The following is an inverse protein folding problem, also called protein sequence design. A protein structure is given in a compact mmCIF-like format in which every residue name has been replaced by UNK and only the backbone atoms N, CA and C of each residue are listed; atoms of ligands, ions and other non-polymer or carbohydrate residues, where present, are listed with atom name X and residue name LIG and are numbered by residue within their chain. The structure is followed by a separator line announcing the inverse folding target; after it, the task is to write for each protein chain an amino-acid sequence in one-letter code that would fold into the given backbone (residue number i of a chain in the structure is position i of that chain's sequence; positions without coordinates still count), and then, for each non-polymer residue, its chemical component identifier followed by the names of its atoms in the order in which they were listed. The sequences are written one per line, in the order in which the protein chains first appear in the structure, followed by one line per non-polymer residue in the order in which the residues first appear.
data_IF_062857493417
#
_entry.id   IF_062857493417
#
_cell.length_a   1.000
_cell.length_b   1.000
_cell.length_c   1.000
_cell.angle_alpha   90.00
_cell.angle_beta   90.00
_cell.angle_gamma   90.00
#
_symmetry.space_group_name_H-M   'P 1'
#
loop_
_entity.id
_entity.type
_entity.pdbx_description
1 polymer ?
#
# COMPACT_ATOMS: atom_id res chain seq x y z
N UNK A 1 -0.49 -47.03 44.01
CA UNK A 1 -0.90 -45.67 44.39
C UNK A 1 -0.48 -44.95 42.76
N UNK A 2 -1.47 -44.85 41.91
CA UNK A 2 -1.35 -44.08 40.25
C UNK A 2 -0.37 -43.08 40.21
N UNK A 3 0.58 -42.37 39.49
CA UNK A 3 1.20 -41.48 39.75
C UNK A 3 0.57 -40.64 38.49
N UNK A 4 0.08 -39.32 38.72
CA UNK A 4 -1.03 -38.33 37.63
C UNK A 4 -0.07 -38.24 36.38
N UNK A 5 -0.52 -38.54 35.09
CA UNK A 5 0.19 -37.86 33.70
C UNK A 5 -0.68 -36.38 33.74
N UNK A 6 0.20 -35.39 33.74
CA UNK A 6 -0.21 -34.06 33.26
C UNK A 6 0.20 -33.79 32.30
N UNK A 7 -1.58 -33.60 31.50
CA UNK A 7 -1.87 -33.66 29.61
C UNK A 7 -1.77 -32.38 29.53
N UNK A 8 -0.76 -31.50 28.71
CA UNK A 8 -0.83 -30.42 28.41
C UNK A 8 -2.34 -30.08 27.59
N UNK A 9 -3.46 -29.41 27.86
CA UNK A 9 -4.81 -28.83 27.01
C UNK A 9 -4.39 -28.42 26.24
N UNK A 10 -3.73 -28.42 25.02
CA UNK A 10 -3.88 -27.48 23.46
C UNK A 10 -5.38 -26.62 23.37
N UNK A 11 -5.64 -26.23 23.77
CA UNK A 11 -7.28 -25.30 22.91
C UNK A 11 -6.33 -23.38 23.23
N UNK A 12 -6.57 -23.08 22.09
CA UNK A 12 -6.71 -21.74 22.42
C UNK A 12 -5.84 -20.96 21.06
N UNK A 13 -7.09 -21.92 20.23
CA UNK A 13 -6.80 -20.85 18.23
C UNK A 13 -8.12 -20.52 17.37
N UNK A 14 -9.09 -21.43 17.84
CA UNK A 14 -10.40 -21.20 16.99
C UNK A 14 -11.51 -20.51 16.89
N UNK A 15 -11.33 -19.63 18.48
CA UNK A 15 -12.36 -18.98 18.36
C UNK A 15 -12.01 -17.51 17.99
N UNK A 16 -11.27 -16.88 17.17
CA UNK A 16 -10.90 -15.63 16.59
C UNK A 16 -11.60 -15.05 15.74
N UNK A 17 -11.76 -16.31 14.47
CA UNK A 17 -12.13 -16.54 13.03
C UNK A 17 -13.26 -16.30 12.89
N UNK A 18 -14.20 -17.27 14.02
CA UNK A 18 -16.00 -16.78 13.63
C UNK A 18 -16.20 -15.54 14.42
N UNK A 19 -15.27 -15.15 15.26
CA UNK A 19 -16.16 -13.97 15.79
C UNK A 19 -15.89 -12.82 14.77
N UNK A 20 -14.87 -12.71 13.72
CA UNK A 20 -14.67 -11.75 12.80
C UNK A 20 -15.28 -11.82 11.87
N UNK A 21 -15.72 -12.72 11.36
CA UNK A 21 -16.97 -13.18 10.31
C UNK A 21 -17.92 -12.99 10.67
N UNK A 22 -18.52 -12.79 11.89
CA UNK A 22 -19.69 -12.10 12.63
C UNK A 22 -19.98 -10.92 12.65
N UNK A 23 -19.05 -9.89 12.55
CA UNK A 23 -18.86 -8.76 13.29
C UNK A 23 -18.88 -8.11 11.82
N UNK A 24 -18.11 -8.58 10.71
CA UNK A 24 -18.36 -8.26 9.18
C UNK A 24 -19.51 -8.10 9.00
N UNK A 25 -20.44 -9.46 8.48
CA UNK A 25 -21.68 -10.04 8.22
C UNK A 25 -22.68 -8.93 8.98
N UNK A 26 -22.70 -8.09 10.15
CA UNK A 26 -23.36 -7.49 10.82
C UNK A 26 -22.92 -6.19 9.94
N UNK A 27 -22.11 -5.79 10.01
CA UNK A 27 -21.33 -4.40 9.47
C UNK A 27 -22.24 -4.03 7.72
N UNK A 28 -21.84 -5.16 7.26
CA UNK A 28 -22.26 -5.26 5.83
C UNK A 28 -23.83 -5.07 5.95
N UNK A 29 -24.53 -5.92 6.40
CA UNK A 29 -26.09 -5.56 6.78
C UNK A 29 -26.41 -4.24 7.17
N UNK A 30 -25.87 -3.54 8.29
CA UNK A 30 -25.95 -2.46 9.17
C UNK A 30 -25.80 -1.14 7.51
N UNK A 31 -24.89 -1.16 6.81
CA UNK A 31 -24.96 -0.29 5.62
C UNK A 31 -25.61 -0.32 4.83
N UNK A 32 -26.25 -1.64 4.26
CA UNK A 32 -27.48 -1.77 3.51
C UNK A 32 -27.17 -1.87 2.16
N UNK A 33 -25.69 -2.86 1.75
CA UNK A 33 -24.99 -2.87 1.09
C UNK A 33 -26.10 -4.20 0.10
N UNK A 34 -25.95 -4.08 -0.77
CA UNK A 34 -26.85 -5.12 -2.27
C UNK A 34 -25.96 -6.27 -2.48
N UNK A 35 -26.43 -7.29 -2.23
CA UNK A 35 -25.63 -8.31 -3.06
C UNK A 35 -25.93 -8.34 -4.73
N UNK A 36 -25.74 -7.50 -5.56
CA UNK A 36 -26.13 -6.85 -6.87
C UNK A 36 -24.54 -6.31 -7.56
N UNK A 37 -24.72 -6.59 -8.69
CA UNK A 37 -23.68 -6.10 -9.93
C UNK A 37 -22.62 -5.47 -8.70
N UNK A 38 -23.32 -4.25 -7.69
CA UNK A 38 -22.32 -3.22 -7.61
C UNK A 38 -21.97 -3.97 -6.03
N UNK A 39 -22.28 -4.56 -5.64
CA UNK A 39 -22.02 -5.05 -4.10
C UNK A 39 -20.49 -4.82 -3.71
N UNK A 40 -19.62 -5.16 -4.93
CA UNK A 40 -18.43 -5.09 -4.20
C UNK A 40 -18.01 -4.24 -4.25
N UNK A 41 -18.26 -2.95 -5.00
CA UNK A 41 -17.72 -1.42 -4.82
C UNK A 41 -18.29 -1.10 -3.49
N UNK A 42 -19.86 -1.21 -3.43
CA UNK A 42 -20.33 -0.76 -2.64
C UNK A 42 -20.22 -1.16 -1.06
N UNK A 43 -19.11 -2.55 -1.37
CA UNK A 43 -19.27 -2.76 0.11
C UNK A 43 -17.71 -2.55 0.51
N UNK A 44 -16.57 -2.24 -0.11
CA UNK A 44 -15.48 -1.70 -0.46
C UNK A 44 -15.23 -0.71 -0.35
N UNK A 45 -16.29 0.45 -0.35
CA UNK A 45 -16.11 1.57 -0.51
C UNK A 45 -16.95 2.29 0.68
N UNK A 46 -17.90 1.12 1.57
CA UNK A 46 -18.42 1.45 3.10
C UNK A 46 -17.76 1.61 3.78
N UNK A 47 -18.41 2.98 4.68
CA UNK A 47 -17.00 3.48 5.69
C UNK A 47 -17.03 2.76 6.84
N UNK A 48 -16.28 2.07 7.25
CA UNK A 48 -15.90 1.43 8.81
C UNK A 48 -15.00 1.83 9.58
N UNK A 49 -15.07 1.85 10.63
CA UNK A 49 -14.55 2.33 12.02
C UNK A 49 -13.51 1.19 12.59
N UNK A 50 -12.70 1.33 13.87
CA UNK A 50 -11.77 0.95 14.88
C UNK A 50 -12.58 -0.71 14.58
N UNK A 51 -13.41 -1.19 14.83
CA UNK A 51 -13.51 -2.53 14.80
C UNK A 51 -13.90 -3.52 13.90
N UNK A 52 -14.31 -2.74 12.28
CA UNK A 52 -14.76 -3.02 11.23
C UNK A 52 -13.85 -2.74 10.01
N UNK A 53 -12.72 -1.68 10.23
CA UNK A 53 -11.62 -1.57 9.31
C UNK A 53 -10.64 -3.42 8.69
N UNK A 54 -11.11 -4.18 9.16
CA UNK A 54 -10.65 -4.98 8.21
C UNK A 54 -12.33 -5.84 7.26
N UNK A 55 -13.08 -5.45 7.56
CA UNK A 55 -14.66 -5.77 6.88
C UNK A 55 -14.63 -5.89 5.33
N UNK A 56 -13.70 -5.32 4.87
CA UNK A 56 -13.47 -4.81 3.39
C UNK A 56 -12.81 -5.69 2.71
N UNK A 57 -11.98 -6.39 3.49
CA UNK A 57 -11.35 -8.17 3.30
C UNK A 57 -12.44 -9.25 3.37
N UNK A 58 -13.43 -9.21 3.57
CA UNK A 58 -14.69 -9.91 3.83
C UNK A 58 -15.53 -9.68 2.77
N UNK A 59 -15.83 -8.32 1.89
CA UNK A 59 -16.73 -8.37 1.26
C UNK A 59 -16.33 -9.12 -0.33
N UNK A 60 -15.60 -9.94 -0.69
CA UNK A 60 -15.62 -11.11 -1.36
C UNK A 60 -16.42 -12.18 -1.19
N UNK A 61 -16.42 -12.69 -0.18
CA UNK A 61 -17.17 -13.60 0.55
C UNK A 61 -18.61 -13.24 1.01
N UNK A 62 -18.59 -11.88 1.21
CA UNK A 62 -19.88 -11.55 1.50
C UNK A 62 -21.09 -11.00 0.65
N UNK A 63 -20.69 -10.76 -0.84
CA UNK A 63 -21.00 -10.32 -1.57
C UNK A 63 -21.40 -11.96 -2.87
N UNK A 64 -20.84 -12.93 -1.98
CA UNK A 64 -21.02 -13.97 -3.09
C UNK A 64 -20.70 -14.49 -4.25
N UNK A 65 -20.33 -13.44 -5.30
CA UNK A 65 -20.04 -13.48 -6.78
C UNK A 65 -19.60 -13.92 -6.89
N UNK A 66 -20.19 -15.13 -7.75
CA UNK A 66 -19.80 -16.43 -8.82
C UNK A 66 -19.38 -15.85 -9.76
N UNK A 67 -18.48 -14.50 -10.12
CA UNK A 67 -18.10 -14.13 -11.26
C UNK A 67 -16.25 -14.68 -11.46
N UNK A 68 -16.14 -14.88 -12.48
CA UNK A 68 -14.65 -15.62 -13.21
C UNK A 68 -13.78 -14.57 -12.40
N UNK A 69 -13.04 -15.46 -11.69
CA UNK A 69 -12.19 -15.05 -10.16
C UNK A 69 -10.69 -14.65 -11.17
N UNK A 70 -10.50 -14.47 -11.97
CA UNK A 70 -9.27 -13.91 -12.80
C UNK A 70 -9.02 -12.63 -12.69
N UNK A 71 -10.37 -11.80 -12.91
CA UNK A 71 -10.46 -9.98 -13.38
C UNK A 71 -10.84 -9.60 -12.34
N UNK A 72 -11.28 -9.91 -11.37
CA UNK A 72 -12.26 -8.96 -10.21
C UNK A 72 -11.52 -8.86 -8.36
N UNK A 73 -10.28 -9.35 -8.60
CA UNK A 73 -9.39 -8.90 -7.56
C UNK A 73 -8.77 -7.65 -7.78
N UNK A 74 -9.84 -6.81 -8.35
CA UNK A 74 -9.06 -6.08 -9.49
C UNK A 74 -9.37 -4.52 -8.56
N UNK A 75 -10.20 -4.15 -7.71
CA UNK A 75 -10.53 -2.55 -7.34
C UNK A 75 -10.77 -1.86 -5.85
N UNK A 76 -11.58 -2.99 -5.72
CA UNK A 76 -11.73 -2.79 -4.11
C UNK A 76 -10.44 -3.14 -3.64
N UNK A 77 -9.41 -3.63 -3.61
CA UNK A 77 -8.17 -3.56 -2.92
C UNK A 77 -7.53 -2.53 -2.73
N UNK A 78 -7.72 -1.99 -4.28
CA UNK A 78 -6.96 -0.43 -3.98
C UNK A 78 -8.24 0.80 -3.56
N UNK A 79 -7.47 1.15 -2.09
CA UNK A 79 -8.11 2.25 -1.34
C UNK A 79 -7.29 3.38 -1.47
N UNK A 80 -8.18 4.45 -1.10
CA UNK A 80 -7.80 5.96 -1.46
C UNK A 80 -7.27 6.61 -2.08
N UNK A 81 -7.94 5.69 -3.65
CA UNK A 81 -7.81 6.28 -5.03
C UNK A 81 -8.28 7.77 -5.46
N UNK A 82 -7.28 8.70 -6.15
CA UNK A 82 -7.93 10.06 -6.71
C UNK A 82 -8.88 9.53 -7.97
N UNK A 83 -9.43 10.54 -8.41
CA UNK A 83 -10.33 10.86 -9.16
C UNK A 83 -9.37 10.19 -10.35
N UNK A 84 -8.26 10.84 -10.55
CA UNK A 84 -7.65 10.49 -11.59
C UNK A 84 -6.98 9.05 -11.81
N UNK A 85 -6.95 8.09 -10.39
CA UNK A 85 -6.64 7.18 -10.84
C UNK A 85 -7.31 6.23 -10.95
N UNK A 86 -8.59 6.29 -10.04
CA UNK A 86 -9.87 5.61 -10.76
C UNK A 86 -10.56 5.71 -12.10
N UNK A 87 -10.22 6.75 -12.64
CA UNK A 87 -9.93 6.80 -14.36
C UNK A 87 -8.95 6.45 -15.04
N UNK A 88 -7.89 6.25 -14.55
CA UNK A 88 -6.69 5.45 -14.85
C UNK A 88 -6.83 3.68 -15.20
N UNK A 89 -7.15 3.06 -13.92
CA UNK A 89 -8.14 2.21 -13.50
C UNK A 89 -9.02 1.55 -14.49
N UNK A 90 -9.60 2.11 -14.65
CA UNK A 90 -11.10 1.79 -15.68
C UNK A 90 -9.79 1.46 -16.94
N UNK A 91 -9.15 2.17 -17.45
CA UNK A 91 -8.12 2.31 -19.09
C UNK A 91 -7.07 0.95 -18.70
N UNK A 92 -6.67 0.86 -17.56
CA UNK A 92 -5.29 0.12 -17.22
C UNK A 92 -5.53 -1.03 -15.91
N UNK A 93 -6.89 -2.01 -15.97
CA UNK A 93 -6.63 -2.58 -14.69
C UNK A 93 -5.77 -3.40 -14.04
N UNK A 94 -5.21 -3.81 -14.95
CA UNK A 94 -3.92 -4.80 -14.45
C UNK A 94 -2.94 -4.09 -14.15
N UNK A 95 -2.51 -3.17 -14.74
CA UNK A 95 -0.96 -2.10 -14.41
C UNK A 95 -1.23 -1.49 -13.45
N UNK A 96 -2.71 -1.35 -13.05
CA UNK A 96 -3.32 -0.14 -11.46
C UNK A 96 -2.92 -1.13 -10.80
N UNK A 97 -3.47 -2.38 -10.58
CA UNK A 97 -2.91 -3.54 -9.35
C UNK A 97 -1.79 -3.75 -9.40
N UNK A 98 -0.95 -3.74 -10.43
CA UNK A 98 0.56 -4.22 -10.46
C UNK A 98 1.27 -3.07 -9.71
N UNK A 99 1.01 -1.77 -9.99
CA UNK A 99 1.20 -0.71 -9.92
C UNK A 99 1.03 -0.40 -8.00
N UNK A 100 -0.06 -0.76 -7.60
CA UNK A 100 -0.50 -0.57 -6.05
C UNK A 100 0.12 -1.79 -5.54
N UNK A 101 0.67 -3.25 -6.53
CA UNK A 101 1.05 -3.81 -5.20
C UNK A 101 2.65 -3.82 -4.69
N UNK A 102 3.12 -2.75 -5.88
CA UNK A 102 4.24 -2.10 -5.98
C UNK A 102 4.25 -1.16 -5.04
N UNK A 103 3.30 -0.57 -4.58
CA UNK A 103 3.29 0.64 -3.60
C UNK A 103 3.61 -0.07 -2.09
N UNK A 104 3.10 -1.17 -2.13
CA UNK A 104 3.09 -2.44 -0.52
C UNK A 104 4.99 -2.35 -0.61
N UNK A 105 5.69 -3.24 -1.71
CA UNK A 105 6.65 -3.57 -2.03
C UNK A 105 7.63 -2.07 -1.40
N UNK A 106 7.29 -1.04 -1.87
CA UNK A 106 8.10 -0.05 -1.41
C UNK A 106 7.71 -0.10 -0.09
N UNK A 107 6.69 0.57 0.58
CA UNK A 107 6.54 0.10 2.00
C UNK A 107 7.46 -0.86 2.94
N UNK A 108 7.36 -1.93 2.31
CA UNK A 108 7.78 -3.08 3.05
C UNK A 108 9.57 -2.64 3.45
N UNK A 109 10.20 -2.22 1.60
CA UNK A 109 11.58 -1.80 1.78
C UNK A 109 12.26 -0.82 2.28
N UNK A 110 11.31 0.24 2.24
CA UNK A 110 11.42 1.53 3.51
C UNK A 110 11.40 1.28 4.71
N UNK A 111 10.61 0.21 5.08
CA UNK A 111 10.87 -0.21 6.76
C UNK A 111 11.99 -1.11 7.01
N UNK A 112 12.77 -1.61 6.19
CA UNK A 112 14.10 -1.99 6.51
C UNK A 112 14.86 -0.75 7.24
N UNK A 113 14.74 -0.10 6.59
CA UNK A 113 15.65 1.28 7.35
C UNK A 113 14.79 2.51 8.34
N UNK A 114 13.57 2.63 8.23
CA UNK A 114 12.27 3.02 9.27
C UNK A 114 11.50 2.86 9.90
N UNK A 115 11.78 2.19 10.95
CA UNK A 115 11.24 1.41 12.20
C UNK A 115 9.61 2.56 12.19
N UNK A 116 9.39 3.42 12.25
CA UNK A 116 8.39 4.87 12.27
C UNK A 116 8.38 5.45 10.86
N UNK A 117 7.20 4.95 10.22
CA UNK A 117 6.40 5.77 9.00
C UNK A 117 5.87 7.03 9.09
N UNK A 118 6.43 8.28 8.59
CA UNK A 118 5.36 9.18 8.66
C UNK A 118 5.02 10.17 7.39
N UNK A 119 4.43 11.18 7.40
CA UNK A 119 4.41 12.00 6.09
C UNK A 119 4.84 13.33 6.63
N UNK A 120 5.73 13.57 5.09
CA UNK A 120 6.50 14.66 5.00
C UNK A 120 8.01 14.52 5.51
N UNK A 121 8.25 12.96 5.72
CA UNK A 121 9.76 12.97 6.36
C UNK A 121 10.61 12.25 5.64
N UNK A 122 11.90 11.83 6.09
CA UNK A 122 13.07 10.99 5.44
C UNK A 122 11.70 9.61 4.96
N UNK A 123 11.25 8.61 5.71
CA UNK A 123 10.55 7.69 5.34
C UNK A 123 9.44 8.03 4.57
N UNK A 124 8.44 8.91 4.25
CA UNK A 124 8.15 9.15 3.17
C UNK A 124 8.60 9.83 1.97
N UNK A 125 9.83 10.05 1.85
CA UNK A 125 10.68 10.34 0.65
C UNK A 125 11.07 9.12 -0.30
N UNK A 126 11.31 8.24 1.19
CA UNK A 126 11.48 6.84 0.59
C UNK A 126 10.62 6.22 0.07
N UNK A 127 9.68 6.51 0.97
CA UNK A 127 8.23 5.36 -0.56
C UNK A 127 7.97 6.21 -1.78
N UNK A 128 7.68 7.25 -1.85
CA UNK A 128 7.74 8.01 -3.17
C UNK A 128 9.34 7.76 -3.91
N UNK A 129 10.25 7.43 -3.79
CA UNK A 129 11.33 7.45 -4.54
C UNK A 129 11.93 5.94 -4.82
N UNK A 130 10.97 4.94 -3.60
CA UNK A 130 11.00 3.26 -4.23
C UNK A 130 10.07 2.87 -4.89
N UNK A 131 8.82 3.36 -4.41
CA UNK A 131 7.56 3.28 -5.62
C UNK A 131 7.85 3.79 -7.23
N UNK A 132 8.43 5.11 -7.07
CA UNK A 132 8.84 5.11 -8.44
C UNK A 132 9.91 4.46 -9.11
N UNK A 133 10.75 3.98 -8.48
CA UNK A 133 11.06 2.70 -8.93
C UNK A 133 11.43 2.08 -9.63
N UNK A 134 10.78 1.07 -8.46
CA UNK A 134 9.94 0.00 -8.83
C UNK A 134 8.70 0.00 -10.16
N UNK A 135 8.32 1.04 -10.22
CA UNK A 135 6.85 1.40 -11.16
C UNK A 135 7.90 1.61 -12.86
N UNK A 136 8.88 2.26 -12.66
CA UNK A 136 9.65 2.48 -13.93
C UNK A 136 10.55 1.05 -14.24
N UNK A 137 10.69 0.39 -13.17
CA UNK A 137 11.21 -1.37 -13.10
C UNK A 137 10.32 -1.99 -14.35
N UNK A 138 9.58 -2.28 -13.85
CA UNK A 138 8.45 -3.12 -13.43
C UNK A 138 7.61 -2.79 -15.10
N UNK A 139 6.63 -1.47 -15.01
CA UNK A 139 5.60 -0.92 -15.85
C UNK A 139 6.29 -0.12 -16.99
N UNK A 140 7.76 0.46 -16.99
CA UNK A 140 8.08 1.40 -18.10
C UNK A 140 7.98 2.76 -17.03
N UNK A 141 8.78 3.77 -17.78
CA UNK A 141 8.46 5.09 -17.10
C UNK A 141 7.39 5.62 -18.22
N UNK A 142 6.88 5.30 -18.93
CA UNK A 142 5.54 6.21 -19.38
C UNK A 142 4.21 5.77 -18.56
N UNK A 143 4.01 4.68 -18.51
CA UNK A 143 3.03 4.53 -17.33
C UNK A 143 3.10 4.53 -16.35
N UNK A 144 4.90 4.96 -15.27
CA UNK A 144 5.36 5.28 -14.16
C UNK A 144 4.67 6.68 -14.51
N UNK A 145 4.99 7.81 -14.86
CA UNK A 145 4.19 8.87 -14.93
C UNK A 145 3.06 9.53 -15.05
N UNK A 146 2.17 8.46 -16.03
CA UNK A 146 0.63 8.30 -16.26
C UNK A 146 0.11 7.87 -14.47
N UNK A 147 0.85 6.93 -13.66
CA UNK A 147 -0.11 6.33 -12.80
C UNK A 147 0.61 7.63 -11.42
N UNK A 148 1.98 7.97 -11.17
CA UNK A 148 2.46 8.78 -10.09
C UNK A 148 1.60 10.73 -10.51
N UNK A 149 1.34 11.04 -11.55
CA UNK A 149 0.46 12.11 -11.48
C UNK A 149 -1.00 11.76 -11.36
N UNK A 150 -1.23 10.75 -11.28
CA UNK A 150 -2.96 10.40 -11.07
C UNK A 150 -2.78 10.17 -9.47
N UNK A 151 -1.75 9.92 -8.57
CA UNK A 151 -1.85 9.81 -7.19
C UNK A 151 -1.42 11.34 -6.91
N UNK A 152 -0.43 11.84 -6.76
CA UNK A 152 -0.41 13.10 -6.95
C UNK A 152 -1.41 14.03 -7.19
N UNK A 153 -1.99 13.46 -7.74
CA UNK A 153 -3.60 14.96 -7.96
C UNK A 153 -4.68 15.03 -6.88
N UNK A 154 -4.76 15.08 -5.82
CA UNK A 154 -5.61 15.14 -5.01
C UNK A 154 -6.02 16.92 -4.45
N UNK A 155 -6.65 17.19 -4.80
CA UNK A 155 -6.90 18.96 -4.75
C UNK A 155 -6.87 19.13 -3.36
N UNK A 156 -7.28 18.34 -2.57
CA UNK A 156 -7.12 18.81 -0.72
C UNK A 156 -5.40 18.92 -0.57
N UNK A 157 -4.78 18.20 -1.01
CA UNK A 157 -3.24 18.24 -0.69
C UNK A 157 -2.57 19.49 -0.77
N UNK A 158 -2.14 20.17 0.54
CA UNK A 158 -0.97 21.19 0.10
C UNK A 158 -0.12 21.32 -0.62
N UNK A 159 0.18 21.98 -1.74
CA UNK A 159 1.20 22.30 -2.97
C UNK A 159 2.27 22.50 -2.52
N UNK A 160 2.83 22.46 -1.14
CA UNK A 160 4.29 22.31 -0.60
C UNK A 160 4.67 20.80 -0.66
N UNK A 161 3.68 19.76 -0.12
CA UNK A 161 3.38 18.48 0.77
C UNK A 161 3.59 17.94 -1.36
N UNK A 162 3.05 18.07 -1.88
CA UNK A 162 3.12 18.01 -3.53
C UNK A 162 3.72 17.72 -4.10
N UNK A 163 4.69 19.05 -3.87
CA UNK A 163 5.91 19.70 -4.35
C UNK A 163 6.96 18.37 -4.05
N UNK A 164 6.59 17.80 -2.91
CA UNK A 164 8.24 16.89 -2.12
C UNK A 164 8.24 15.89 -2.89
N UNK A 165 6.75 15.27 -2.87
CA UNK A 165 6.04 14.12 -3.65
C UNK A 165 6.90 13.38 -5.10
N UNK A 166 6.62 15.02 -5.95
CA UNK A 166 6.14 15.24 -7.52
C UNK A 166 8.42 15.20 -7.44
N UNK A 167 8.98 15.45 -6.50
CA UNK A 167 10.21 16.33 -6.92
C UNK A 167 11.10 14.70 -6.79
N UNK A 168 10.51 13.61 -5.84
CA UNK A 168 11.10 12.42 -4.74
C UNK A 168 10.58 11.33 -5.43
N UNK A 169 9.62 11.29 -6.24
CA UNK A 169 9.08 10.59 -7.28
C UNK A 169 9.73 10.66 -8.84
N UNK A 170 10.48 11.79 -9.06
CA UNK A 170 10.80 12.30 -10.21
C UNK A 170 12.41 12.00 -9.76
N UNK A 171 12.78 11.47 -8.58
CA UNK A 171 14.36 11.30 -8.46
C UNK A 171 14.62 9.25 -8.18
N UNK A 172 13.40 8.73 -7.59
CA UNK A 172 13.18 7.71 -8.42
C UNK A 172 13.17 7.14 -9.84
N UNK A 173 12.57 7.80 -10.35
CA UNK A 173 12.33 7.42 -12.09
C UNK A 173 13.65 7.30 -12.38
N UNK A 174 14.80 8.70 -12.15
CA UNK A 174 16.03 9.06 -12.67
C UNK A 174 16.74 7.89 -12.24
N UNK A 175 17.12 7.51 -10.86
CA UNK A 175 18.07 6.65 -10.42
C UNK A 175 17.52 5.08 -11.06
N UNK A 176 16.28 5.01 -11.78
CA UNK A 176 15.88 3.53 -12.18
C UNK A 176 16.73 3.58 -13.81
N UNK A 177 16.66 5.08 -14.57
CA UNK A 177 16.86 5.23 -15.93
C UNK A 177 18.59 5.43 -15.95
N UNK A 178 19.26 5.43 -14.67
CA UNK A 178 20.86 5.36 -14.95
C UNK A 178 21.28 3.89 -14.65
N UNK A 179 20.41 2.82 -14.60
CA UNK A 179 20.85 1.49 -14.74
C UNK A 179 19.82 0.18 -14.97
N UNK A 180 19.51 -0.05 -15.84
CA UNK A 180 18.25 -1.09 -15.97
C UNK A 180 18.40 -2.58 -15.21
N UNK A 181 17.63 -3.00 -14.90
CA UNK A 181 17.80 -4.46 -13.60
C UNK A 181 18.44 -4.05 -12.54
N UNK A 182 18.54 -3.02 -11.50
CA UNK A 182 18.24 -2.89 -10.65
C UNK A 182 17.75 -3.95 -9.29
N UNK A 183 18.53 -4.41 -8.37
CA UNK A 183 17.66 -5.13 -7.30
C UNK A 183 16.86 -4.25 -5.76
N UNK A 184 16.38 -4.86 -5.34
CA UNK A 184 15.55 -4.32 -4.46
C UNK A 184 16.91 -3.15 -4.05
N UNK A 185 17.93 -4.16 -3.05
CA UNK A 185 19.01 -3.49 -2.35
C UNK A 185 19.74 -2.42 -3.08
N UNK A 186 20.11 -2.32 -4.58
CA UNK A 186 20.28 -1.52 -4.96
C UNK A 186 19.70 -0.26 -5.13
N UNK A 187 17.74 -0.53 -5.56
CA UNK A 187 17.09 0.85 -5.28
C UNK A 187 17.02 1.51 -3.89
N UNK A 188 17.42 0.91 -2.93
CA UNK A 188 17.50 1.38 -1.42
C UNK A 188 18.99 1.79 -1.02
N UNK A 189 19.64 1.55 -1.87
CA UNK A 189 21.65 2.09 -2.04
C UNK A 189 21.60 3.24 -2.69
N UNK A 190 20.51 3.78 -3.67
CA UNK A 190 20.35 4.62 -4.01
C UNK A 190 19.72 5.89 -3.86
N UNK A 191 18.36 5.08 -3.30
CA UNK A 191 18.20 6.03 -2.12
C UNK A 191 18.62 6.76 -1.06
N UNK A 192 19.54 5.95 -0.68
CA UNK A 192 20.60 6.48 0.72
C UNK A 192 21.65 7.51 0.25
N UNK A 193 22.24 7.27 -1.36
CA UNK A 193 22.86 8.79 -1.87
C UNK A 193 22.01 9.12 -2.34
N UNK A 194 21.17 9.59 -3.02
CA UNK A 194 20.48 10.36 -3.05
C UNK A 194 19.89 11.30 -1.65
N UNK A 195 19.45 10.81 -0.61
CA UNK A 195 19.32 11.32 0.62
C UNK A 195 20.79 12.04 1.32
N UNK A 196 22.09 10.71 1.34
CA UNK A 196 23.14 11.95 1.72
C UNK A 196 23.15 13.19 0.85
N UNK A 197 22.97 13.10 -0.10
CA UNK A 197 23.70 14.15 -1.49
C UNK A 197 22.56 15.35 -1.16
N UNK A 198 21.67 15.23 -0.44
CA UNK A 198 20.67 16.39 -0.29
C UNK A 198 20.03 16.40 -1.67
N UNK A 199 19.98 15.34 -2.20
CA UNK A 199 19.11 15.38 -3.71
C UNK A 199 16.90 15.38 -3.53
N UNK A 200 16.93 14.60 -2.36
CA UNK A 200 15.96 14.55 -1.71
C UNK A 200 14.90 15.68 -1.03
N UNK A 201 14.19 16.04 -1.43
CA UNK A 201 12.84 16.77 -0.43
C UNK A 201 12.27 16.49 0.92
N UNK A 202 12.19 16.99 1.68
CA UNK A 202 11.88 16.69 3.07
C UNK A 202 11.64 17.86 3.60
N UNK A 203 10.22 17.73 4.38
CA UNK A 203 9.59 19.08 5.02
C UNK A 203 9.62 18.92 6.65
N UNK A 204 9.65 17.76 7.27
CA UNK A 204 9.60 17.37 8.55
C UNK A 204 11.04 16.50 8.62
N UNK A 205 11.97 17.27 9.18
CA UNK A 205 12.99 16.66 9.20
C UNK A 205 12.74 15.55 10.50
N UNK A 206 13.09 14.45 10.69
CA UNK A 206 13.35 13.50 11.68
C UNK A 206 13.83 14.09 13.04
N UNK A 207 13.49 13.76 14.25
CA UNK A 207 14.64 14.82 15.73
C UNK A 207 15.68 13.54 15.15
N UNK A 208 16.62 14.21 15.27
CA UNK A 208 18.34 14.30 15.12
C UNK A 208 18.82 12.81 15.62
N UNK A 209 17.93 11.65 15.84
CA UNK A 209 18.59 10.91 16.53
C UNK A 209 18.31 9.59 15.71
N UNK A 210 17.96 9.08 14.41
CA UNK A 210 17.95 7.93 13.98
C UNK A 210 19.39 7.68 13.25
N UNK A 211 20.06 7.02 13.83
CA UNK A 211 21.87 6.37 13.15
C UNK A 211 21.08 5.70 12.35
N UNK A 212 21.15 5.97 11.03
CA UNK A 212 21.57 5.28 9.78
C UNK A 212 22.46 4.34 10.05
N UNK A 213 22.05 3.27 10.87
CA UNK A 213 23.67 2.40 10.95
C UNK A 213 23.61 1.77 9.20
N UNK A 214 24.59 1.33 8.62
CA UNK A 214 24.81 1.33 7.52
C UNK A 214 25.24 -0.27 7.68
N UNK A 215 24.85 -1.40 6.18
CA UNK A 215 25.26 -2.72 6.32
C UNK A 215 27.03 -2.95 7.05
N UNK A 216 26.98 -3.81 8.32
CA UNK A 216 28.28 -4.16 8.57
C UNK A 216 28.91 -4.84 7.46
#
# INVERSE_FOLDING_TARGET
MKLVVLIFILFGSIEQSAALESECTRWFEQRKIKRDKDCLLNCSSAKVDMGTFTCHEACPDLCRVNVASETLFSLASMYGLTPKERALVAKNPAKCLAAYQLSWDAEKLCKQIYIASQTNDASDACRHFVWASLLTRELGLEFTNQILNAHESNLNEPEVERSMDLANNRQGQLAFQSLKNKSDEQILENFRKNLKSGNLVIIKNLPENIVIEGPK
#
